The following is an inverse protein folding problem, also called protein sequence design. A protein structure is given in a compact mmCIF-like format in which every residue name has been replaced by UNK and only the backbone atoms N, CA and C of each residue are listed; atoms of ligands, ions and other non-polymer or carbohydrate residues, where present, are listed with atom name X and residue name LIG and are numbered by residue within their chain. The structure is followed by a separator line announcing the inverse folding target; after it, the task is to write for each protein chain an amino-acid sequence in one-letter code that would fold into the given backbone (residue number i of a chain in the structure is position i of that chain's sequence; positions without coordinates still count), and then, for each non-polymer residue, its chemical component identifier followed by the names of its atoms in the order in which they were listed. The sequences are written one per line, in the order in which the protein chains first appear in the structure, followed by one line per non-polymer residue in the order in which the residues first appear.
data_IF_464951317771
#
_entry.id   IF_464951317771
#
_cell.length_a   1.000
_cell.length_b   1.000
_cell.length_c   1.000
_cell.angle_alpha   90.00
_cell.angle_beta   90.00
_cell.angle_gamma   90.00
#
_symmetry.space_group_name_H-M   'P 1'
#
loop_
_entity.id
_entity.type
_entity.pdbx_description
1 polymer ?
#
# COMPACT_ATOMS: atom_id res chain seq x y z
N UNK A 1 31.86 7.85 3.34
CA UNK A 1 32.22 7.06 4.74
C UNK A 1 31.89 6.68 6.05
N UNK A 2 31.25 8.13 6.61
CA UNK A 2 30.75 8.01 7.63
C UNK A 2 29.36 7.30 8.24
N UNK A 3 28.22 8.14 6.58
CA UNK A 3 27.12 7.26 7.17
C UNK A 3 26.98 6.33 6.82
N UNK A 4 27.42 5.37 5.87
CA UNK A 4 27.78 3.97 5.78
C UNK A 4 28.16 3.26 7.01
N UNK A 5 29.54 3.63 7.39
CA UNK A 5 29.15 2.83 8.58
C UNK A 5 28.35 3.03 10.00
N UNK A 6 27.10 4.18 10.07
CA UNK A 6 26.85 4.72 11.02
C UNK A 6 25.30 3.80 11.10
N UNK A 7 24.77 3.52 9.60
CA UNK A 7 24.07 2.72 8.84
C UNK A 7 24.57 0.96 9.04
N UNK A 8 25.84 0.77 8.63
CA UNK A 8 25.88 -0.84 8.89
C UNK A 8 26.33 -0.82 10.56
N UNK A 9 26.94 -0.49 11.40
CA UNK A 9 26.48 -0.31 12.96
C UNK A 9 25.68 -0.42 13.39
N UNK A 10 24.81 0.60 13.45
CA UNK A 10 22.69 0.33 13.38
C UNK A 10 21.81 -0.83 13.09
N UNK A 11 22.24 -1.44 11.73
CA UNK A 11 22.00 -2.79 11.77
C UNK A 11 22.08 -3.90 12.30
N UNK A 12 23.24 -3.87 12.30
CA UNK A 12 24.39 -5.26 12.89
C UNK A 12 23.72 -5.12 14.44
N UNK A 13 23.40 -3.78 15.42
CA UNK A 13 23.25 -3.88 16.92
C UNK A 13 21.60 -3.90 16.88
N UNK A 14 20.58 -3.80 15.69
CA UNK A 14 19.39 -3.79 15.88
C UNK A 14 18.22 -5.00 15.13
N UNK A 15 18.91 -5.59 14.29
CA UNK A 15 18.35 -6.28 13.16
C UNK A 15 18.43 -7.59 14.07
N UNK A 16 16.78 -8.05 14.17
CA UNK A 16 17.24 -9.77 15.45
C UNK A 16 17.47 -10.84 14.53
N UNK A 17 18.52 -11.53 15.13
CA UNK A 17 19.22 -12.99 14.23
C UNK A 17 17.95 -13.64 13.37
N UNK A 18 17.24 -13.50 13.80
CA UNK A 18 15.86 -14.75 12.98
C UNK A 18 15.45 -13.75 12.00
N UNK A 19 15.86 -12.16 11.56
CA UNK A 19 15.24 -12.03 11.13
C UNK A 19 16.17 -10.98 9.72
N UNK A 20 17.50 -11.84 9.75
CA UNK A 20 18.49 -12.02 8.89
C UNK A 20 18.83 -13.42 7.92
N UNK A 21 18.85 -12.82 7.09
CA UNK A 21 18.72 -14.33 5.68
C UNK A 21 17.33 -14.61 4.73
N UNK A 22 17.38 -15.50 4.27
CA UNK A 22 16.48 -16.32 3.79
C UNK A 22 14.81 -15.91 4.71
N UNK A 23 13.76 -15.65 4.40
CA UNK A 23 12.78 -15.54 5.07
C UNK A 23 11.92 -14.39 4.82
N UNK A 24 10.50 -15.07 4.87
CA UNK A 24 9.17 -14.11 5.04
C UNK A 24 9.68 -12.40 5.43
N UNK A 25 8.91 -11.35 4.79
CA UNK A 25 8.23 -9.95 5.21
C UNK A 25 7.82 -9.75 5.17
N UNK A 26 7.38 -9.35 6.07
CA UNK A 26 5.94 -8.97 6.52
C UNK A 26 5.50 -7.83 6.02
N UNK A 27 4.05 -7.63 5.14
CA UNK A 27 2.90 -6.76 4.98
C UNK A 27 2.95 -5.55 6.21
N UNK A 28 2.99 -5.94 7.61
CA UNK A 28 1.95 -5.07 8.11
C UNK A 28 0.75 -5.40 8.46
N UNK A 29 0.50 -4.65 9.61
CA UNK A 29 -1.29 -5.06 9.26
C UNK A 29 -1.95 -5.70 10.93
N UNK A 30 -3.30 -6.01 10.65
CA UNK A 30 -3.89 -6.39 12.18
C UNK A 30 -4.26 -8.10 11.90
N UNK A 31 -4.01 -8.58 10.81
CA UNK A 31 -4.77 -9.42 10.08
C UNK A 31 -3.74 -10.98 9.89
N UNK A 32 -2.51 -10.26 10.03
CA UNK A 32 -1.58 -11.45 9.33
C UNK A 32 -0.60 -11.70 11.22
N UNK A 33 -0.11 -12.92 11.63
CA UNK A 33 0.49 -12.79 12.32
C UNK A 33 2.17 -12.89 12.26
N UNK A 34 2.83 -11.99 12.73
CA UNK A 34 4.28 -12.17 12.94
C UNK A 34 4.89 -12.27 13.88
N UNK A 35 6.18 -12.73 13.70
CA UNK A 35 7.08 -13.37 14.53
C UNK A 35 7.19 -12.38 15.60
N UNK A 36 7.32 -12.58 17.32
CA UNK A 36 8.00 -11.29 18.02
C UNK A 36 9.76 -10.39 17.45
N UNK A 37 10.23 -11.24 17.04
CA UNK A 37 11.41 -10.70 16.07
C UNK A 37 11.13 -9.75 15.15
N UNK A 38 9.94 -9.89 14.52
CA UNK A 38 9.67 -9.36 13.09
C UNK A 38 8.84 -8.14 13.83
N UNK A 39 8.35 -8.05 14.90
CA UNK A 39 7.05 -7.04 15.85
C UNK A 39 9.05 -6.00 16.18
N UNK A 40 9.88 -6.47 16.76
CA UNK A 40 10.56 -5.79 17.42
C UNK A 40 11.71 -5.01 15.79
N UNK A 41 11.92 -5.65 14.80
CA UNK A 41 12.30 -5.77 14.12
C UNK A 41 11.41 -4.11 12.98
N UNK A 42 10.83 -4.09 12.99
CA UNK A 42 9.68 -3.46 12.71
C UNK A 42 9.61 -1.85 13.63
N UNK A 43 9.84 -2.27 14.92
CA UNK A 43 9.15 -1.11 15.84
C UNK A 43 10.25 -0.56 16.16
N UNK A 44 11.80 -1.07 15.99
CA UNK A 44 13.23 -0.32 15.42
C UNK A 44 13.47 -0.04 14.73
N UNK A 45 13.36 0.12 13.13
CA UNK A 45 13.63 0.25 12.11
C UNK A 45 12.51 1.14 11.44
N UNK A 46 11.49 1.70 11.87
CA UNK A 46 10.32 2.26 12.67
C UNK A 46 10.70 4.01 13.12
N UNK A 47 11.06 3.67 14.38
CA UNK A 47 11.49 4.14 15.00
C UNK A 47 12.93 5.75 14.52
N UNK A 48 13.85 4.75 13.80
CA UNK A 48 14.67 5.59 12.74
C UNK A 48 14.17 5.94 11.65
N UNK A 49 12.67 5.82 11.11
CA UNK A 49 12.44 6.24 9.73
C UNK A 49 13.02 4.96 8.83
N UNK A 50 13.16 3.84 9.23
CA UNK A 50 14.00 3.26 8.28
C UNK A 50 13.22 2.17 7.52
N UNK A 51 11.94 1.85 7.79
CA UNK A 51 10.87 1.28 6.84
C UNK A 51 10.35 1.54 5.95
N UNK A 52 10.84 3.43 5.61
CA UNK A 52 10.05 3.83 4.41
C UNK A 52 11.54 4.91 4.80
N UNK A 53 12.55 4.72 4.45
CA UNK A 53 13.86 5.99 4.25
C UNK A 53 14.05 7.41 3.82
N UNK A 54 13.26 6.91 2.75
CA UNK A 54 13.07 7.96 1.69
C UNK A 54 11.67 9.21 1.68
N UNK A 55 10.86 8.56 2.65
CA UNK A 55 9.89 9.51 3.01
C UNK A 55 10.22 10.63 3.95
N UNK A 56 9.77 12.09 3.87
CA UNK A 56 9.54 12.81 4.77
C UNK A 56 9.35 12.75 6.68
N UNK A 57 10.43 12.76 7.39
CA UNK A 57 10.14 12.30 8.59
C UNK A 57 9.00 12.61 9.55
N UNK A 58 8.30 13.77 9.08
CA UNK A 58 6.78 14.32 9.60
C UNK A 58 5.84 13.32 9.53
N UNK A 59 6.00 11.83 8.02
CA UNK A 59 5.25 10.58 8.13
C UNK A 59 5.90 9.57 8.52
N UNK A 60 6.87 9.13 9.20
CA UNK A 60 7.38 8.36 9.68
C UNK A 60 9.07 7.72 8.55
N UNK A 61 9.34 9.06 8.10
CA UNK A 61 10.49 8.18 7.35
C UNK A 61 12.26 8.84 7.80
N UNK A 62 13.01 8.52 7.05
CA UNK A 62 13.96 8.90 7.46
C UNK A 62 14.76 10.18 6.78
N UNK A 63 14.19 10.40 5.84
CA UNK A 63 14.32 11.70 4.38
C UNK A 63 15.43 11.60 4.14
N UNK A 64 16.12 10.41 3.78
CA UNK A 64 17.25 9.77 3.29
C UNK A 64 16.90 10.59 1.74
N UNK A 65 18.34 10.90 0.91
CA UNK A 65 18.48 11.56 -0.33
C UNK A 65 18.50 9.90 -1.15
N UNK A 66 18.63 9.65 -2.54
CA UNK A 66 19.06 8.41 -3.82
C UNK A 66 19.99 8.24 -3.16
N UNK A 67 21.13 8.78 -2.71
CA UNK A 67 22.36 8.31 -2.07
C UNK A 67 22.77 7.47 -1.30
N UNK A 68 21.69 8.35 -0.19
CA UNK A 68 21.82 7.74 1.32
C UNK A 68 21.13 6.39 1.41
N UNK A 69 20.14 6.19 0.12
CA UNK A 69 18.97 5.03 0.08
C UNK A 69 19.57 3.91 -0.54
N UNK A 70 20.51 4.25 -1.66
CA UNK A 70 21.54 2.77 -1.98
C UNK A 70 22.04 2.40 -1.05
N UNK A 71 23.08 3.71 -0.40
CA UNK A 71 24.08 3.24 0.87
C UNK A 71 22.97 2.25 1.75
N UNK A 72 22.24 2.68 2.28
CA UNK A 72 21.29 1.45 3.05
C UNK A 72 21.10 0.42 2.49
N UNK A 73 20.69 0.17 1.33
CA UNK A 73 19.98 -1.18 0.43
C UNK A 73 21.65 -1.79 0.51
N UNK A 74 22.74 -1.39 0.27
CA UNK A 74 23.59 -1.99 0.00
C UNK A 74 24.53 -2.43 1.79
N UNK A 75 24.00 -1.94 2.62
CA UNK A 75 24.13 -2.26 3.50
C UNK A 75 23.13 -3.63 4.46
N UNK A 76 22.01 -3.53 3.94
CA UNK A 76 21.21 -4.36 4.37
C UNK A 76 21.72 -5.92 3.43
N UNK A 77 21.61 -5.34 2.34
CA UNK A 77 22.07 -6.94 1.50
C UNK A 77 23.54 -7.20 1.52
N UNK A 78 24.23 -6.21 2.05
CA UNK A 78 25.89 -7.48 2.60
C UNK A 78 25.50 -7.85 4.27
N UNK A 79 24.70 -7.29 5.12
CA UNK A 79 24.08 -8.21 6.42
C UNK A 79 23.46 -8.88 6.32
N UNK A 80 22.54 -9.73 4.84
CA UNK A 80 21.46 -10.41 4.96
C UNK A 80 20.26 -9.86 5.40
N UNK A 81 20.20 -8.80 6.59
CA UNK A 81 18.90 -8.06 7.02
C UNK A 81 17.81 -8.15 5.93
N UNK A 82 16.70 -8.38 6.04
CA UNK A 82 15.10 -8.61 5.82
C UNK A 82 14.68 -7.08 5.71
N UNK A 83 14.00 -6.73 4.88
CA UNK A 83 13.29 -5.47 4.92
C UNK A 83 12.37 -5.65 6.37
N UNK A 84 12.29 -4.67 6.99
CA UNK A 84 11.27 -5.01 8.23
C UNK A 84 10.16 -4.63 7.96
N UNK A 85 9.58 -4.13 6.95
CA UNK A 85 8.03 -4.01 6.31
C UNK A 85 7.94 -3.98 4.77
N UNK A 86 7.13 -4.98 3.84
CA UNK A 86 6.90 -4.30 2.97
C UNK A 86 5.53 -4.62 2.05
N UNK A 87 5.18 -3.87 1.34
CA UNK A 87 4.07 -4.45 0.62
C UNK A 87 3.55 -3.25 -0.09
N UNK A 88 2.07 -3.10 -0.82
CA UNK A 88 1.51 -1.95 -1.23
C UNK A 88 1.19 -0.47 -0.33
N UNK A 89 1.61 -0.99 0.62
CA UNK A 89 1.72 0.68 2.02
C UNK A 89 2.66 1.09 1.77
N UNK A 90 3.93 0.75 1.54
CA UNK A 90 4.86 1.29 1.61
C UNK A 90 5.65 1.45 0.12
N UNK A 91 5.27 0.58 -1.11
CA UNK A 91 5.94 0.62 -2.50
C UNK A 91 4.87 1.42 -3.38
N UNK A 92 3.43 1.38 -2.76
CA UNK A 92 2.40 1.97 -3.98
C UNK A 92 1.56 3.26 -3.58
N UNK A 93 0.54 2.51 -2.35
CA UNK A 93 -0.64 3.52 -1.93
C UNK A 93 0.09 5.03 -1.46
N UNK A 94 1.43 4.62 -0.04
CA UNK A 94 2.30 6.32 0.43
C UNK A 94 3.00 6.53 -0.97
N UNK A 95 3.61 6.36 -1.25
CA UNK A 95 4.06 7.28 -2.29
C UNK A 95 3.36 8.30 -3.27
N UNK A 96 2.10 7.22 -3.49
CA UNK A 96 0.87 8.09 -4.47
C UNK A 96 0.12 9.26 -3.49
N UNK A 97 0.22 8.65 -1.81
CA UNK A 97 -0.30 10.21 -1.16
C UNK A 97 0.27 11.01 -0.43
N UNK A 98 1.81 10.63 -0.71
CA UNK A 98 2.72 11.56 -0.55
C UNK A 98 2.74 12.76 -2.00
N UNK A 99 2.43 12.18 -2.92
CA UNK A 99 2.55 13.18 -4.48
C UNK A 99 1.00 13.96 -4.40
N UNK A 100 -0.05 13.05 -4.22
CA UNK A 100 -1.83 13.36 -4.25
C UNK A 100 -2.50 13.61 -3.25
N UNK A 101 -2.18 13.01 -2.04
CA UNK A 101 -2.95 12.43 -0.54
C UNK A 101 -2.91 14.40 -0.54
N UNK A 102 -4.26 15.05 0.69
CA UNK A 102 -3.98 16.03 1.23
C UNK A 102 -3.52 15.86 2.53
N UNK A 103 -3.47 17.00 3.55
CA UNK A 103 -2.22 16.61 4.09
C UNK A 103 -2.75 16.01 5.57
N UNK A 104 -4.75 16.17 5.40
CA UNK A 104 -5.25 15.29 6.71
C UNK A 104 -4.98 13.56 6.12
N UNK A 105 -5.06 12.99 4.62
CA UNK A 105 -4.98 12.39 4.05
C UNK A 105 -3.43 11.42 4.61
N UNK A 106 -2.65 12.03 4.23
CA UNK A 106 -0.69 11.91 4.25
C UNK A 106 -0.92 11.83 6.31
N UNK A 107 -1.64 12.47 6.86
CA UNK A 107 -1.33 11.98 8.68
C UNK A 107 -1.54 10.84 9.03
N UNK A 108 -2.99 11.16 8.77
CA UNK A 108 -3.81 9.70 8.98
C UNK A 108 -2.69 8.46 8.64
N UNK A 109 -2.53 8.29 6.99
CA UNK A 109 -2.44 6.91 6.60
C UNK A 109 -0.51 6.64 7.04
N UNK A 110 0.25 7.53 6.44
CA UNK A 110 1.68 7.02 6.32
C UNK A 110 2.16 6.95 7.52
N UNK A 111 2.10 7.61 8.79
CA UNK A 111 2.77 6.89 9.83
C UNK A 111 2.46 5.74 10.44
N UNK A 112 1.17 5.32 9.71
CA UNK A 112 0.55 3.93 10.49
C UNK A 112 1.01 3.19 9.32
N UNK A 113 1.57 3.34 8.26
CA UNK A 113 2.41 2.45 6.90
C UNK A 113 3.70 2.25 7.20
N UNK A 114 4.03 3.54 7.88
CA UNK A 114 5.70 3.29 8.47
C UNK A 114 5.86 2.51 9.36
N UNK A 115 5.09 2.52 10.53
CA UNK A 115 4.78 1.57 11.59
C UNK A 115 4.53 -0.22 11.38
N UNK A 116 4.50 -0.67 9.99
CA UNK A 116 3.74 -1.59 10.11
C UNK A 116 2.33 -1.85 10.34
N UNK A 117 1.52 -0.87 10.78
CA UNK A 117 -0.12 -1.19 11.61
C UNK A 117 -0.96 -1.42 10.48
N UNK A 118 -0.78 -1.36 8.98
CA UNK A 118 -1.86 -1.33 8.53
C UNK A 118 -1.43 -2.12 7.05
N UNK A 119 -2.40 -3.15 6.86
CA UNK A 119 -2.11 -3.60 5.49
C UNK A 119 -3.01 -3.24 4.06
N UNK A 120 -2.67 -2.96 3.13
CA UNK A 120 -3.31 -2.38 1.74
C UNK A 120 -3.74 -3.12 0.67
N UNK A 121 -4.70 -3.07 0.18
CA UNK A 121 -4.63 -3.95 -1.07
C UNK A 121 -5.50 -3.17 -1.91
N UNK A 122 -4.74 -3.51 -3.76
CA UNK A 122 -5.39 -2.66 -4.76
C UNK A 122 -7.04 -3.55 -5.33
N UNK A 123 -8.12 -2.07 -5.54
CA UNK A 123 -9.07 -2.28 -5.91
C UNK A 123 -9.24 -2.04 -6.95
N UNK A 124 -8.28 -2.71 -8.36
CA UNK A 124 -8.31 -1.96 -9.54
C UNK A 124 -9.33 -2.91 -10.83
N UNK A 125 -8.51 -3.84 -11.45
CA UNK A 125 -9.51 -4.98 -12.57
C UNK A 125 -10.94 -5.02 -11.99
N UNK A 126 -11.44 -5.69 -12.72
CA UNK A 126 -12.64 -6.08 -12.26
C UNK A 126 -12.91 -7.68 -13.63
N UNK A 127 -13.73 -8.86 -13.26
CA UNK A 127 -14.31 -9.88 -14.43
C UNK A 127 -14.26 -9.27 -15.83
N UNK A 128 -14.69 -8.04 -16.14
CA UNK A 128 -14.86 -7.60 -17.37
C UNK A 128 -13.94 -6.39 -18.22
N UNK A 129 -12.95 -5.98 -17.15
CA UNK A 129 -11.89 -4.55 -17.07
C UNK A 129 -10.73 -5.04 -16.71
N UNK A 130 -9.77 -5.45 -17.37
CA UNK A 130 -8.22 -5.87 -17.09
C UNK A 130 -7.93 -4.93 -17.85
N UNK A 131 -6.82 -5.17 -19.38
CA UNK A 131 -6.30 -4.81 -19.94
C UNK A 131 -6.99 -3.71 -20.27
N UNK A 132 -8.40 -3.54 -20.67
CA UNK A 132 -8.54 -2.11 -20.61
C UNK A 132 -9.83 -1.64 -19.33
N UNK A 133 -8.63 -1.38 -18.41
CA UNK A 133 -9.31 -0.76 -17.26
C UNK A 133 -10.02 0.32 -16.94
N UNK A 134 -9.66 0.93 -17.88
CA UNK A 134 -10.50 2.24 -18.01
C UNK A 134 -12.42 2.06 -17.91
N UNK A 135 -12.52 0.67 -18.42
CA UNK A 135 -13.95 0.36 -18.58
C UNK A 135 -14.61 -0.33 -17.76
N UNK A 136 -14.06 0.10 -16.00
CA UNK A 136 -14.06 -0.62 -14.91
C UNK A 136 -15.88 0.41 -14.89
N UNK A 137 -16.50 -0.50 -13.99
CA UNK A 137 -17.79 -0.56 -13.66
C UNK A 137 -18.13 -0.34 -11.96
N UNK A 138 -17.27 -0.78 -11.23
CA UNK A 138 -17.48 -0.51 -9.81
C UNK A 138 -18.36 1.04 -9.85
N UNK A 139 -19.08 1.17 -8.99
CA UNK A 139 -19.69 2.26 -8.92
C UNK A 139 -19.67 2.69 -7.54
N UNK A 140 -19.16 4.53 -8.03
CA UNK A 140 -19.55 5.09 -6.38
C UNK A 140 -20.19 6.58 -6.94
N UNK A 141 -21.79 6.45 -5.76
CA UNK A 141 -22.28 7.04 -6.01
C UNK A 141 -22.64 8.11 -4.78
N UNK A 142 -22.44 9.48 -4.94
CA UNK A 142 -22.13 10.65 -4.50
C UNK A 142 -23.12 10.70 -3.26
N UNK A 143 -23.25 10.44 -1.59
CA UNK A 143 -23.81 10.57 -0.72
C UNK A 143 -24.37 11.61 -0.10
N UNK A 144 -23.78 12.78 -0.34
CA UNK A 144 -23.61 14.20 0.45
C UNK A 144 -21.89 13.64 1.05
N UNK A 145 -21.83 13.68 2.26
CA UNK A 145 -20.69 13.25 2.82
C UNK A 145 -19.87 12.12 2.40
N UNK A 146 -19.63 10.90 2.14
CA UNK A 146 -19.35 9.95 1.56
C UNK A 146 -20.03 9.33 0.06
N UNK A 147 -18.92 8.60 -0.40
CA UNK A 147 -19.60 7.78 -1.43
C UNK A 147 -20.30 6.07 -1.15
N UNK A 148 -21.03 5.47 -1.78
CA UNK A 148 -21.91 4.36 -1.92
C UNK A 148 -21.56 3.48 -2.63
N UNK A 149 -20.45 2.60 -2.28
CA UNK A 149 -19.10 1.65 -3.31
C UNK A 149 -20.70 0.34 -3.63
N UNK A 150 -20.84 0.09 -4.61
CA UNK A 150 -21.28 -1.15 -5.31
C UNK A 150 -20.29 -1.67 -6.65
N UNK A 151 -20.24 -2.56 -6.56
CA UNK A 151 -19.69 -3.64 -7.64
C UNK A 151 -18.61 -4.53 -7.16
N UNK A 152 -17.75 -5.24 -7.99
CA UNK A 152 -16.52 -5.94 -7.72
C UNK A 152 -15.43 -5.95 -8.40
N UNK A 153 -14.48 -6.10 -7.54
CA UNK A 153 -13.30 -6.27 -7.80
C UNK A 153 -12.61 -8.02 -8.12
N UNK A 154 -11.65 -8.22 -8.40
CA UNK A 154 -10.31 -9.32 -9.06
C UNK A 154 -9.23 -9.11 -9.18
N UNK A 155 -8.22 -10.13 -8.60
CA UNK A 155 -7.11 -10.21 -8.47
C UNK A 155 -6.28 -9.54 -7.54
N UNK A 156 -7.30 -9.55 -6.62
CA UNK A 156 -6.94 -8.19 -5.43
C UNK A 156 -6.15 -8.83 -4.21
N UNK A 157 -4.43 -8.74 -4.51
CA UNK A 157 -3.46 -9.68 -3.67
C UNK A 157 -3.30 -9.14 -2.56
N UNK A 158 -3.86 -10.20 -1.63
CA UNK A 158 -3.82 -10.13 -0.05
C UNK A 158 -4.97 -9.23 0.61
N UNK A 159 -6.54 -9.27 -0.23
CA UNK A 159 -7.83 -8.20 0.29
C UNK A 159 -7.91 -9.61 1.49
N UNK A 160 -7.35 -11.00 1.97
CA UNK A 160 -8.14 -11.07 3.09
C UNK A 160 -7.27 -10.64 4.26
N UNK A 161 -6.01 -10.31 4.07
CA UNK A 161 -5.17 -9.71 5.26
C UNK A 161 -5.18 -8.31 5.04
N UNK A 162 -6.12 -7.54 4.35
CA UNK A 162 -6.17 -6.04 4.35
C UNK A 162 -6.43 -5.50 5.46
N UNK A 163 -6.33 -4.35 5.72
CA UNK A 163 -7.13 -2.99 6.89
C UNK A 163 -7.90 -2.59 5.66
N UNK A 164 -7.28 -1.52 4.81
CA UNK A 164 -7.82 -0.60 3.33
C UNK A 164 -7.30 -1.56 2.28
N UNK A 165 -8.33 -0.41 1.33
CA UNK A 165 -8.05 -0.92 0.12
C UNK A 165 -8.17 1.01 -0.56
N UNK A 166 -6.72 0.54 -1.87
CA UNK A 166 -7.60 1.84 -2.48
C UNK A 166 -7.58 1.07 -3.63
N UNK A 167 -8.86 2.49 -4.18
CA UNK A 167 -9.98 1.62 -5.70
C UNK A 167 -10.07 2.62 -6.10
N UNK A 168 -10.33 2.42 -7.21
CA UNK A 168 -10.36 2.81 -8.52
C UNK A 168 -12.17 2.98 -8.84
N UNK A 169 -12.92 3.31 -8.97
CA UNK A 169 -14.41 3.50 -9.13
C UNK A 169 -14.82 4.44 -10.08
N UNK A 170 -16.11 4.35 -10.55
CA UNK A 170 -17.21 4.98 -11.28
C UNK A 170 -17.95 6.16 -10.93
N UNK A 171 -17.17 7.23 -11.00
CA UNK A 171 -18.14 8.50 -9.80
C UNK A 171 -19.19 9.08 -11.19
N UNK A 172 -18.40 9.10 -12.23
CA UNK A 172 -19.71 9.60 -13.50
C UNK A 172 -19.50 8.71 -14.68
N UNK A 173 -20.49 8.14 -15.19
CA UNK A 173 -20.96 7.18 -16.18
C UNK A 173 -21.12 7.79 -17.79
N UNK A 174 -21.52 9.16 -17.58
CA UNK A 174 -22.22 9.60 -18.88
C UNK A 174 -20.93 10.72 -19.85
N UNK A 175 -19.65 10.25 -19.10
CA UNK A 175 -18.47 10.83 -19.60
C UNK A 175 -17.45 10.00 -20.40
N UNK A 176 -16.56 10.11 -21.12
CA UNK A 176 -15.67 9.24 -21.61
C UNK A 176 -14.97 8.72 -20.47
N UNK A 177 -14.58 7.01 -20.78
CA UNK A 177 -14.23 6.49 -19.73
C UNK A 177 -13.21 6.66 -18.73
N UNK A 178 -12.01 7.74 -19.21
CA UNK A 178 -10.76 7.82 -18.56
C UNK A 178 -11.11 9.28 -17.55
N UNK A 179 -12.35 9.87 -18.18
CA UNK A 179 -12.83 11.16 -17.00
C UNK A 179 -13.61 11.07 -16.13
N UNK A 180 -14.39 9.70 -16.15
CA UNK A 180 -15.81 9.44 -14.92
C UNK A 180 -15.04 8.84 -13.78
N UNK A 181 -13.95 8.19 -13.34
CA UNK A 181 -13.15 7.44 -12.86
C UNK A 181 -12.15 8.26 -11.65
N UNK A 182 -12.77 7.92 -10.37
CA UNK A 182 -12.16 8.51 -9.00
C UNK A 182 -11.31 7.29 -8.72
N UNK A 183 -10.28 7.84 -7.74
CA UNK A 183 -9.43 6.98 -6.58
C UNK A 183 -9.91 7.04 -5.27
N UNK A 184 -10.48 6.29 -4.51
CA UNK A 184 -11.00 6.27 -3.36
C UNK A 184 -10.20 5.47 -2.11
N UNK A 185 -9.88 6.03 -0.82
CA UNK A 185 -9.41 4.78 0.46
C UNK A 185 -10.55 4.39 1.01
N UNK A 186 -10.66 3.06 1.15
CA UNK A 186 -12.01 2.90 1.97
C UNK A 186 -11.79 1.47 3.16
N UNK A 187 -12.11 1.34 4.21
CA UNK A 187 -11.47 0.27 4.63
C UNK A 187 -12.02 -0.98 4.44
N UNK A 188 -11.36 -1.91 4.46
CA UNK A 188 -11.95 -3.60 4.21
C UNK A 188 -13.11 -3.68 5.48
N UNK A 189 -12.36 -3.30 6.57
CA UNK A 189 -13.07 -4.14 8.00
C UNK A 189 -14.42 -3.07 7.83
N UNK A 190 -15.70 -3.58 7.37
CA UNK A 190 -16.54 -2.29 7.41
C UNK A 190 -18.18 -3.78 6.79
N UNK A 191 -19.34 -3.03 7.59
CA UNK A 191 -20.30 -3.95 6.16
C UNK A 191 -20.27 -3.51 4.65
N UNK A 192 -20.73 -4.47 3.83
CA UNK A 192 -20.83 -4.33 2.58
C UNK A 192 -19.57 -4.68 1.92
N UNK A 193 -18.42 -4.74 2.58
CA UNK A 193 -17.41 -5.59 1.75
C UNK A 193 -17.24 -7.24 2.41
N UNK A 194 -16.48 -7.68 1.03
CA UNK A 194 -16.86 -9.32 0.99
C UNK A 194 -15.67 -9.73 0.68
N UNK A 195 -14.96 -10.36 1.00
CA UNK A 195 -13.67 -10.95 0.41
C UNK A 195 -13.38 -12.25 -0.16
N UNK A 196 -13.24 -13.05 -1.31
CA UNK A 196 -13.07 -14.69 -1.49
C UNK A 196 -12.15 -15.07 -2.37
N UNK A 197 -11.06 -15.58 -1.48
CA UNK A 197 -9.78 -16.10 -1.45
C UNK A 197 -10.08 -17.15 -3.13
N UNK A 198 -8.75 -16.42 -4.10
CA UNK A 198 -8.61 -17.15 -5.43
C UNK A 198 -7.67 -18.61 -5.39
N UNK A 199 -8.47 -19.81 -5.15
CA UNK A 199 -7.48 -20.80 -5.01
C UNK A 199 -6.51 -21.48 -6.71
N UNK A 200 -5.28 -20.78 -6.44
CA UNK A 200 -4.38 -21.37 -7.66
C UNK A 200 -4.38 -22.57 -7.35
N UNK A 201 -3.48 -23.43 -9.03
CA UNK A 201 -3.42 -24.66 -8.92
C UNK A 201 -2.37 -25.13 -8.14
N UNK A 202 -1.29 -24.10 -7.53
CA UNK A 202 -0.21 -24.28 -6.11
C UNK A 202 -0.78 -24.70 -5.16
N UNK A 203 -2.15 -24.66 -5.06
CA UNK A 203 -3.07 -24.70 -3.47
C UNK A 203 -3.48 -23.93 -3.33
N UNK A 204 -1.92 -22.46 -2.97
CA UNK A 204 -2.27 -21.09 -2.79
C UNK A 204 -3.01 -20.15 -2.83
N UNK A 205 -3.61 -19.31 -2.24
CA UNK A 205 -4.67 -18.24 -2.73
C UNK A 205 -4.18 -16.42 -2.20
N UNK A 206 -3.14 -16.05 -3.00
CA UNK A 206 -2.17 -14.84 -2.90
C UNK A 206 -3.76 -13.71 -3.04
N UNK A 207 -4.84 -14.07 -4.31
CA UNK A 207 -5.31 -13.13 -4.92
C UNK A 207 -7.03 -13.08 -4.56
N UNK A 208 -7.34 -12.44 -4.43
CA UNK A 208 -9.07 -12.55 -4.09
C UNK A 208 -9.92 -11.93 -5.39
N UNK A 209 -11.06 -12.60 -5.07
CA UNK A 209 -12.68 -11.02 -5.46
C UNK A 209 -12.74 -10.40 -4.25
N UNK A 210 -13.54 -9.42 -4.51
CA UNK A 210 -13.43 -8.10 -3.48
C UNK A 210 -14.85 -7.98 -4.30
N UNK A 211 -15.80 -7.83 -3.36
CA UNK A 211 -17.09 -7.41 -3.37
C UNK A 211 -17.82 -6.17 -2.51
N UNK A 212 -18.22 -5.37 -3.29
CA UNK A 212 -18.73 -4.26 -2.97
C UNK A 212 -20.21 -4.37 -2.77
N UNK A 213 -20.72 -4.16 -1.88
CA UNK A 213 -22.80 -4.12 -1.71
C UNK A 213 -22.89 -2.84 -0.53
N UNK A 214 -22.65 -1.41 -1.27
CA UNK A 214 -23.54 -0.65 -0.38
C UNK A 214 -21.93 -0.08 0.72
N UNK A 215 -20.75 -0.53 0.57
CA UNK A 215 -20.14 -0.03 1.18
C UNK A 215 -19.71 0.84 1.04
N UNK A 216 -19.13 2.04 2.73
CA UNK A 216 -18.53 3.26 2.64
C UNK A 216 -17.30 3.99 2.23
N UNK A 217 -17.31 5.03 1.15
CA UNK A 217 -15.95 5.40 1.26
C UNK A 217 -16.20 7.13 1.92
N UNK A 218 -15.56 7.74 2.97
CA UNK A 218 -15.75 8.92 3.29
C UNK A 218 -15.37 10.10 1.97
N UNK A 219 -15.74 10.93 1.71
CA UNK A 219 -15.21 11.86 0.85
C UNK A 219 -13.95 12.76 1.40
N UNK A 220 -13.40 12.50 2.61
CA UNK A 220 -12.07 12.70 2.93
C UNK A 220 -10.87 12.22 2.28
N UNK A 221 -11.65 10.72 1.63
CA UNK A 221 -10.93 9.83 1.55
C UNK A 221 -10.77 9.89 -0.50
N UNK A 222 -10.94 10.66 -0.82
CA UNK A 222 -10.88 11.02 -2.01
C UNK A 222 -9.15 10.99 -2.42
N UNK A 223 -8.45 11.01 -3.01
CA UNK A 223 -7.26 11.46 -3.45
C UNK A 223 -7.34 11.63 -4.68
N UNK A 224 -6.71 12.95 -4.65
CA UNK A 224 -7.07 13.93 -5.98
C UNK A 224 -8.17 14.16 -6.43
N UNK A 225 -8.62 15.10 -7.11
CA UNK A 225 -9.55 15.81 -7.43
C UNK A 225 -10.59 14.76 -7.99
N UNK A 226 -12.20 14.72 -7.96
CA UNK A 226 -13.06 13.99 -8.38
C UNK A 226 -13.15 13.72 -10.02
N UNK A 227 -13.29 12.72 -10.20
CA UNK A 227 -13.21 12.07 -11.59
C UNK A 227 -11.89 12.25 -12.29
N UNK A 228 -10.98 12.21 -11.72
CA UNK A 228 -9.48 12.47 -11.81
C UNK A 228 -8.50 11.45 -11.62
N UNK A 229 -9.59 10.33 -11.25
CA UNK A 229 -8.45 9.10 -10.56
C UNK A 229 -7.55 8.65 -11.63
N UNK A 230 -8.29 8.40 -12.77
CA UNK A 230 -7.33 7.88 -13.70
C UNK A 230 -5.93 8.44 -14.10
N UNK A 231 -5.66 9.77 -13.33
CA UNK A 231 -4.06 10.39 -12.95
C UNK A 231 -3.68 9.91 -12.15
N UNK A 232 -3.89 9.56 -11.22
CA UNK A 232 -3.53 9.30 -9.51
C UNK A 232 -3.06 6.99 -10.15
N UNK A 233 -3.81 7.00 -10.87
CA UNK A 233 -3.77 5.39 -11.20
C UNK A 233 -2.54 5.17 -11.64
N UNK A 234 -2.27 5.95 -12.96
CA UNK A 234 -1.21 5.91 -14.01
C UNK A 234 -0.14 6.22 -12.95
N UNK A 235 0.06 7.26 -12.20
CA UNK A 235 1.60 7.66 -11.44
C UNK A 235 1.60 6.36 -10.72
N UNK A 236 0.85 5.75 -9.88
CA UNK A 236 1.03 4.56 -8.71
C UNK A 236 0.98 3.32 -9.18
N UNK A 237 0.46 2.49 -10.41
CA UNK A 237 1.46 1.90 -11.70
C UNK A 237 3.26 2.44 -11.62
N UNK A 238 3.61 3.63 -12.28
CA UNK A 238 5.02 4.17 -11.94
C UNK A 238 5.86 3.22 -11.01
N UNK A 239 5.18 4.27 -9.86
CA UNK A 239 5.67 3.32 -8.43
C UNK A 239 5.41 1.21 -7.87
N UNK A 240 4.90 0.87 -8.61
CA UNK A 240 4.65 -0.28 -8.57
C UNK A 240 6.33 -0.84 -9.52
N UNK A 241 6.48 -0.34 -10.60
CA UNK A 241 6.90 -0.67 -11.89
C UNK A 241 8.57 -0.54 -11.26
N UNK A 242 8.84 0.82 -10.74
CA UNK A 242 10.02 1.25 -10.04
C UNK A 242 10.79 0.23 -8.65
N UNK A 243 9.49 0.10 -7.62
CA UNK A 243 10.28 -1.15 -6.90
C UNK A 243 10.11 -2.58 -7.73
N UNK A 244 9.96 -2.94 -8.16
CA UNK A 244 10.65 -4.06 -8.92
C UNK A 244 12.01 -3.94 -9.70
N UNK A 245 12.15 -2.88 -9.91
CA UNK A 245 13.93 -2.49 -10.55
C UNK A 245 14.78 -2.43 -8.95
N UNK A 246 14.39 -2.61 -7.23
CA UNK A 246 14.83 -2.06 -6.53
C UNK A 246 15.58 -3.89 -6.18
N UNK A 247 15.03 -4.69 -6.51
CA UNK A 247 15.23 -5.96 -5.96
C UNK A 247 16.43 -6.68 -7.32
#
# INVERSE_FOLDING_TARGET
MAFRQEISTWIEENCPESCVGPGEVPGGGTKVRMTDDQHVWIERAAGEGLTVPTWPSEYGGAGFSNDQYVVFLEEMRRLGARTPVAGMGTSMIGPTLLEFGTEEQKLAHLPRIARGEVWWCQGYSEPGSGSDLASLRTRAEDNGDHFVINGQKIWTSGAQFADWIFCLVRTDPDVPKHDGISFVLFSMDQPGVSVRPIRLISGASPFCETFFDNAIAQKTNLVGDLNKGWTVAKRLLQHERSGMLAL
#
